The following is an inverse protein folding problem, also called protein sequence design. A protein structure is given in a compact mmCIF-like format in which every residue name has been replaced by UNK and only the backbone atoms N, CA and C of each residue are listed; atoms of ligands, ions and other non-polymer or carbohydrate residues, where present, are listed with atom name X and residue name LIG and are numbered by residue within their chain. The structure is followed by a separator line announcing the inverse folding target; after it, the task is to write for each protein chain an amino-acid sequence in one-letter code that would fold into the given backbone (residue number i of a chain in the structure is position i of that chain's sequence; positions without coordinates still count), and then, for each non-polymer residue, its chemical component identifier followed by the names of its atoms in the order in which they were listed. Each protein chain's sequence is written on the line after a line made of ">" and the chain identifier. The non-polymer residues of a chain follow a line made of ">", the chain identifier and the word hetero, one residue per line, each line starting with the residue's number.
data_IF_869535682190
#
_entry.id   IF_869535682190
#
_cell.length_a   1.000
_cell.length_b   1.000
_cell.length_c   1.000
_cell.angle_alpha   90.00
_cell.angle_beta   90.00
_cell.angle_gamma   90.00
#
_symmetry.space_group_name_H-M   'P 1'
#
loop_
_entity.id
_entity.type
_entity.pdbx_description
1 polymer ?
#
# COMPACT_ATOMS: atom_id res chain seq x y z
N UNK A 1 -19.47 1.42 -8.52
CA UNK A 1 -18.89 2.61 -7.99
C UNK A 1 -17.77 2.68 -8.75
N UNK A 2 -16.82 3.86 -8.42
CA UNK A 2 -15.84 4.40 -9.23
C UNK A 2 -14.86 5.06 -8.05
N UNK A 3 -13.62 4.14 -8.24
CA UNK A 3 -12.51 4.35 -6.82
C UNK A 3 -11.95 6.09 -7.96
N UNK A 4 -11.74 6.80 -6.54
CA UNK A 4 -11.53 8.01 -6.58
C UNK A 4 -9.85 8.01 -6.13
N UNK A 5 -9.50 7.70 -5.20
CA UNK A 5 -8.15 7.22 -4.48
C UNK A 5 -8.02 5.97 -3.80
N UNK A 6 -6.91 5.75 -3.65
CA UNK A 6 -6.11 4.80 -2.66
C UNK A 6 -5.31 5.06 -2.13
N UNK A 7 -5.01 4.92 -0.69
CA UNK A 7 -4.11 5.18 0.63
C UNK A 7 -3.68 4.22 0.78
N UNK A 8 -2.19 3.72 1.16
CA UNK A 8 -1.83 2.56 1.22
C UNK A 8 -0.52 3.46 2.62
N UNK A 9 -0.69 2.63 4.34
CA UNK A 9 0.45 3.33 4.68
C UNK A 9 0.68 1.66 5.27
N UNK A 10 2.07 1.38 5.37
CA UNK A 10 2.97 0.52 5.65
C UNK A 10 3.81 1.38 7.44
N UNK A 11 3.36 0.20 7.95
CA UNK A 11 4.27 0.57 9.06
C UNK A 11 5.11 -0.80 9.77
N UNK A 12 6.21 -0.46 10.33
CA UNK A 12 6.88 -1.06 11.16
C UNK A 12 7.16 -0.72 12.75
N UNK A 13 7.15 -1.52 13.61
CA UNK A 13 7.31 -0.90 14.92
C UNK A 13 8.90 -0.31 14.98
N UNK A 14 9.30 0.69 15.60
CA UNK A 14 10.63 0.47 15.60
C UNK A 14 10.98 -0.30 17.17
N UNK A 15 12.16 -0.96 16.87
CA UNK A 15 12.59 -2.11 18.04
C UNK A 15 13.92 -1.37 17.96
N UNK A 16 15.10 -1.84 19.13
CA UNK A 16 16.05 -1.68 19.63
C UNK A 16 17.42 -2.16 18.61
N UNK A 17 17.46 -2.80 17.84
CA UNK A 17 17.73 -3.10 16.63
C UNK A 17 17.95 -2.70 15.67
N UNK A 18 16.82 -1.35 15.43
CA UNK A 18 17.12 -1.03 14.14
C UNK A 18 18.08 0.53 13.99
N UNK A 19 19.06 0.50 12.57
CA UNK A 19 19.47 1.82 12.86
C UNK A 19 18.69 2.99 12.43
N UNK A 20 18.86 4.14 13.25
CA UNK A 20 18.30 5.55 12.71
C UNK A 20 17.46 5.52 11.34
N UNK A 21 18.56 5.12 10.74
CA UNK A 21 18.61 5.23 9.13
C UNK A 21 17.39 4.40 8.43
N UNK A 22 16.81 3.10 9.07
CA UNK A 22 16.21 1.99 8.62
C UNK A 22 15.05 2.65 8.61
N UNK A 23 14.09 2.35 7.09
CA UNK A 23 12.59 2.98 6.79
C UNK A 23 11.50 1.82 7.79
N UNK A 24 10.74 2.71 8.75
CA UNK A 24 9.77 1.98 9.44
C UNK A 24 8.49 2.46 8.88
N UNK A 25 7.94 3.45 8.27
CA UNK A 25 6.77 3.68 7.90
C UNK A 25 6.91 4.26 5.86
N UNK A 26 6.23 3.71 5.12
CA UNK A 26 5.87 3.87 3.74
C UNK A 26 4.28 3.92 3.52
N UNK A 27 4.27 5.19 2.87
CA UNK A 27 2.43 6.23 2.26
C UNK A 27 2.87 5.74 0.67
N UNK A 28 2.04 5.46 0.30
CA UNK A 28 1.73 5.10 -1.35
C UNK A 28 -0.01 5.61 -1.20
N UNK A 29 0.42 5.90 -2.54
CA UNK A 29 -1.33 7.27 -2.86
C UNK A 29 -1.15 6.68 -4.40
N UNK A 30 -1.94 6.50 -4.83
CA UNK A 30 -2.89 6.51 -5.91
C UNK A 30 -3.99 6.98 -6.23
N UNK A 31 -4.76 7.86 -7.35
CA UNK A 31 -5.22 8.91 -7.89
C UNK A 31 -5.93 8.26 -9.04
N UNK A 32 -7.15 8.15 -9.26
CA UNK A 32 -7.92 7.54 -10.42
C UNK A 32 -7.32 8.46 -11.59
N UNK A 33 -6.80 9.60 -11.45
CA UNK A 33 -6.24 10.60 -12.50
C UNK A 33 -4.98 10.20 -12.95
N UNK A 34 -4.30 9.15 -12.51
CA UNK A 34 -2.53 8.82 -13.07
C UNK A 34 -1.78 8.92 -12.17
N UNK A 35 -2.30 9.89 -11.13
CA UNK A 35 -1.33 10.17 -9.88
C UNK A 35 -0.65 9.41 -9.23
N UNK A 36 0.78 8.93 -8.61
CA UNK A 36 0.72 7.93 -7.94
C UNK A 36 1.84 8.73 -6.79
N UNK A 37 2.00 9.05 -5.92
CA UNK A 37 3.01 9.30 -4.95
C UNK A 37 3.20 8.48 -3.84
N UNK A 38 4.62 8.33 -3.51
CA UNK A 38 5.32 7.62 -2.55
C UNK A 38 6.26 8.17 -1.67
N UNK A 39 5.90 7.96 -0.13
CA UNK A 39 7.00 8.49 0.58
C UNK A 39 7.37 7.46 1.57
N UNK A 40 8.33 7.79 1.87
CA UNK A 40 8.98 6.63 2.90
C UNK A 40 9.55 7.43 4.07
N UNK A 41 9.99 6.91 5.55
CA UNK A 41 10.32 7.80 7.02
C UNK A 41 10.86 6.78 7.44
N UNK A 42 11.71 7.33 7.95
CA UNK A 42 12.94 6.53 8.74
C UNK A 42 12.73 6.65 10.29
N UNK A 43 13.47 5.52 11.55
CA UNK A 43 13.00 5.35 12.39
C UNK A 43 13.14 6.86 13.24
N UNK A 44 14.00 7.49 12.82
CA UNK A 44 14.69 8.80 13.32
C UNK A 44 13.75 10.11 13.42
N UNK A 45 13.30 9.98 11.91
CA UNK A 45 12.53 11.02 11.14
C UNK A 45 11.30 10.70 10.29
N UNK A 46 10.22 10.73 11.16
CA UNK A 46 8.63 10.71 10.62
C UNK A 46 7.64 12.26 10.16
N UNK A 47 9.00 13.22 9.99
CA UNK A 47 8.11 14.53 9.51
C UNK A 47 8.59 14.56 7.74
N UNK A 48 9.82 14.52 7.79
CA UNK A 48 10.26 14.37 6.12
C UNK A 48 10.49 12.85 6.07
N UNK A 49 10.08 12.67 4.68
CA UNK A 49 10.56 11.52 3.44
C UNK A 49 12.18 11.07 3.73
N UNK A 50 12.46 9.93 3.61
CA UNK A 50 13.80 9.49 3.28
C UNK A 50 14.01 9.25 1.94
N UNK A 51 12.94 8.92 1.26
CA UNK A 51 12.48 8.27 -0.11
C UNK A 51 11.11 9.26 -0.31
N UNK A 52 11.48 10.25 -1.48
CA UNK A 52 10.14 10.49 -2.51
C UNK A 52 9.86 10.48 -3.73
N UNK A 53 8.77 9.90 -4.30
CA UNK A 53 8.82 9.76 -5.53
C UNK A 53 7.27 9.73 -6.24
N UNK A 54 7.08 10.25 -7.02
CA UNK A 54 5.94 11.04 -7.70
C UNK A 54 5.81 10.77 -9.26
N UNK A 55 4.97 9.85 -9.74
CA UNK A 55 4.73 9.87 -11.41
C UNK A 55 3.46 9.83 -11.64
N UNK A 56 3.33 10.39 -12.83
CA UNK A 56 1.76 10.30 -13.44
C UNK A 56 2.28 9.04 -14.63
N UNK A 57 0.94 8.08 -14.31
CA UNK A 57 1.03 6.80 -14.60
C UNK A 57 -0.19 6.24 -15.80
N UNK A 58 0.12 6.19 -16.80
CA UNK A 58 -1.24 5.36 -18.13
C UNK A 58 -2.53 5.43 -16.99
N UNK A 59 -3.54 5.90 -17.98
CA UNK A 59 -4.80 5.49 -17.51
C UNK A 59 -5.21 4.37 -17.58
N UNK A 60 -4.86 3.16 -18.40
CA UNK A 60 -5.10 1.59 -18.03
C UNK A 60 -4.59 1.23 -17.51
N UNK A 61 -3.16 1.61 -16.85
CA UNK A 61 -2.55 0.51 -15.71
C UNK A 61 -3.21 1.26 -14.80
N UNK A 62 -3.31 2.35 -14.04
CA UNK A 62 -4.50 2.78 -13.03
C UNK A 62 -5.51 2.43 -12.74
N UNK A 63 -6.27 2.14 -13.76
CA UNK A 63 -7.88 1.69 -13.77
C UNK A 63 -7.95 0.17 -13.62
N UNK A 64 -6.54 -0.53 -14.22
CA UNK A 64 -6.29 -2.24 -13.32
C UNK A 64 -5.50 -2.21 -12.26
N UNK A 65 -5.06 -1.18 -11.92
CA UNK A 65 -4.70 -1.19 -10.50
C UNK A 65 -5.69 -1.10 -9.37
N UNK A 66 -6.32 -0.36 -9.56
CA UNK A 66 -7.77 0.17 -9.03
C UNK A 66 -8.89 -0.98 -8.66
N UNK A 67 -8.90 -1.26 -10.20
CA UNK A 67 -10.23 -2.95 -9.82
C UNK A 67 -9.51 -3.84 -9.32
N UNK A 68 -8.56 -4.35 -9.61
CA UNK A 68 -7.40 -5.55 -8.92
C UNK A 68 -7.65 -4.84 -7.26
N UNK A 69 -7.62 -4.08 -6.79
CA UNK A 69 -7.35 -3.89 -5.15
C UNK A 69 -8.55 -4.16 -4.89
N UNK A 70 -9.71 -3.07 -5.75
CA UNK A 70 -11.19 -3.26 -5.56
C UNK A 70 -11.90 -4.36 -5.28
N UNK A 71 -11.51 -5.84 -6.30
CA UNK A 71 -12.12 -7.13 -6.30
C UNK A 71 -11.61 -7.74 -5.18
N UNK A 72 -10.30 -7.70 -4.54
CA UNK A 72 -9.96 -7.77 -2.99
C UNK A 72 -10.50 -7.80 -2.45
N UNK A 73 -10.47 -6.38 -2.07
CA UNK A 73 -11.05 -5.99 -0.86
C UNK A 73 -13.13 -6.31 -1.07
N UNK A 74 -13.53 -6.45 -1.89
CA UNK A 74 -15.39 -6.96 -2.24
C UNK A 74 -15.31 -8.29 -1.94
N UNK A 75 -14.20 -9.41 -2.36
CA UNK A 75 -14.79 -10.52 -2.16
C UNK A 75 -14.31 -11.18 -1.06
N UNK A 76 -13.53 -10.65 -0.15
CA UNK A 76 -12.39 -11.20 1.52
C UNK A 76 -14.05 -10.35 2.29
N UNK A 77 -14.53 -10.68 3.53
CA UNK A 77 -14.84 -10.72 4.77
C UNK A 77 -13.17 -10.08 5.15
N UNK A 78 -12.34 -9.50 4.50
CA UNK A 78 -10.87 -9.41 5.19
C UNK A 78 -10.89 -8.71 6.89
N UNK A 79 -11.31 -9.67 7.55
CA UNK A 79 -10.97 -9.66 9.03
C UNK A 79 -9.70 -10.04 9.18
N UNK A 80 -8.49 -9.29 8.69
CA UNK A 80 -6.94 -9.70 8.92
C UNK A 80 -7.15 -9.14 10.54
N UNK A 81 -7.14 -9.88 11.60
CA UNK A 81 -7.05 -10.30 12.65
C UNK A 81 -5.38 -11.12 12.59
N UNK A 82 -4.33 -9.96 12.00
CA UNK A 82 -2.85 -10.62 12.00
C UNK A 82 -2.48 -10.26 13.64
N UNK A 83 -2.11 -10.86 14.44
CA UNK A 83 -1.34 -10.42 15.46
C UNK A 83 -0.02 -10.62 14.99
N UNK A 84 0.70 -9.61 14.05
CA UNK A 84 1.58 -9.31 13.83
C UNK A 84 1.75 -7.14 14.32
N UNK A 85 3.24 -7.75 14.62
CA UNK A 85 3.60 -5.96 14.69
C UNK A 85 3.70 -5.46 13.59
N UNK A 86 3.84 -5.31 12.87
CA UNK A 86 4.23 -5.00 11.59
C UNK A 86 2.86 -4.79 10.41
N UNK A 87 2.11 -4.09 10.25
CA UNK A 87 1.06 -3.18 9.76
C UNK A 87 0.53 -2.63 8.32
N UNK A 88 -0.37 -2.95 7.85
CA UNK A 88 -0.40 -2.05 6.68
C UNK A 88 -1.70 -1.44 7.02
N UNK A 89 -2.26 -0.51 6.94
CA UNK A 89 -3.58 0.37 6.39
C UNK A 89 -3.79 0.37 5.13
N UNK A 90 -5.08 0.49 4.17
CA UNK A 90 -5.57 0.76 3.30
C UNK A 90 -6.83 1.56 3.74
N UNK A 91 -6.62 2.80 2.64
CA UNK A 91 -8.03 3.45 2.36
C UNK A 91 -8.56 3.60 1.32
N UNK A 92 -9.99 3.33 0.61
CA UNK A 92 -10.23 3.46 -0.53
C UNK A 92 -11.46 4.84 -0.14
N UNK A 93 -11.17 5.54 -1.10
CA UNK A 93 -12.21 6.51 -1.33
C UNK A 93 -13.04 6.63 -2.80
N UNK A 94 -14.52 6.19 -2.48
CA UNK A 94 -15.25 6.02 -3.52
C UNK A 94 -15.77 7.61 -4.06
N UNK A 95 -16.12 7.36 -5.08
CA UNK A 95 -17.21 9.12 -6.17
C UNK A 95 -18.43 9.39 -5.41
N UNK A 96 -18.54 8.66 -4.35
CA UNK A 96 -19.85 8.70 -3.37
C UNK A 96 -19.12 9.81 -2.01
N UNK A 97 -17.93 9.55 -2.14
CA UNK A 97 -16.86 10.33 -1.01
C UNK A 97 -17.46 9.02 0.08
N UNK A 98 -17.71 7.92 -0.40
CA UNK A 98 -17.35 6.80 1.07
C UNK A 98 -16.00 6.65 1.28
N UNK A 99 -15.85 6.30 2.45
CA UNK A 99 -14.10 5.53 2.53
C UNK A 99 -14.63 3.98 3.15
N UNK A 100 -13.56 3.18 2.72
CA UNK A 100 -13.58 1.94 3.27
C UNK A 100 -12.04 2.06 3.59
N UNK A 101 -12.07 1.05 5.25
CA UNK A 101 -10.80 1.36 5.50
C UNK A 101 -10.16 -0.17 5.52
N UNK A 102 -9.60 -0.99 4.83
CA UNK A 102 -8.83 -2.32 5.75
C UNK A 102 -7.75 -2.50 6.26
N UNK A 103 -7.28 -3.20 6.86
CA UNK A 103 -6.25 -3.49 7.68
C UNK A 103 -5.71 -4.77 7.56
N UNK A 104 -4.17 -4.83 7.80
CA UNK A 104 -3.81 -6.42 8.09
C UNK A 104 -1.94 -6.33 8.62
N UNK A 105 -1.45 -7.47 8.02
CA UNK A 105 -0.20 -7.63 8.88
C UNK A 105 0.58 -7.72 7.20
N UNK A 106 2.01 -7.16 7.72
CA UNK A 106 3.00 -7.12 6.12
C UNK A 106 3.87 -8.85 6.03
N UNK A 107 3.23 -9.31 7.07
CA UNK A 107 3.89 -10.69 7.42
C UNK A 107 3.38 -11.78 6.27
N UNK A 108 2.21 -11.98 5.29
CA UNK A 108 1.45 -12.87 4.85
C UNK A 108 1.36 -11.96 3.08
N UNK A 109 2.06 -12.71 1.98
CA UNK A 109 1.87 -12.31 0.62
C UNK A 109 0.08 -12.07 0.91
N UNK A 110 -0.27 -11.47 0.20
CA UNK A 110 -2.13 -11.41 -0.39
C UNK A 110 -2.08 -11.67 -1.79
N UNK A 111 -2.56 -12.98 -2.19
CA UNK A 111 -3.21 -13.57 -3.23
C UNK A 111 -4.80 -13.37 -3.97
N UNK A 112 -4.87 -12.94 -4.45
CA UNK A 112 -6.39 -12.91 -5.59
C UNK A 112 -5.81 -13.87 -6.79
N UNK A 113 -7.13 -14.65 -6.99
CA UNK A 113 -6.82 -15.79 -7.86
C UNK A 113 -5.82 -16.57 -8.33
N UNK A 114 -4.91 -16.74 -7.04
CA UNK A 114 -3.57 -17.18 -7.02
C UNK A 114 -2.46 -16.46 -7.19
N UNK A 115 -3.02 -15.32 -7.49
CA UNK A 115 -1.48 -14.53 -8.08
C UNK A 115 -1.28 -13.48 -7.13
N UNK A 116 0.15 -12.68 -6.56
CA UNK A 116 0.15 -11.63 -6.04
C UNK A 116 -0.10 -10.36 -6.13
N UNK A 117 -0.48 -9.55 -5.38
CA UNK A 117 -1.57 -8.22 -5.66
C UNK A 117 -0.11 -7.44 -5.42
N UNK A 118 1.42 -7.79 -4.61
CA UNK A 118 2.40 -6.78 -5.11
C UNK A 118 2.95 -7.13 -6.03
N UNK A 119 3.00 -8.21 -6.76
CA UNK A 119 3.49 -8.84 -7.66
C UNK A 119 2.71 -7.56 -9.21
N UNK A 120 1.28 -7.51 -8.90
CA UNK A 120 0.47 -6.82 -9.64
C UNK A 120 1.03 -5.26 -9.55
N UNK A 121 0.69 -4.67 -8.72
CA UNK A 121 0.74 -3.49 -7.77
C UNK A 121 2.14 -2.93 -8.68
N UNK A 122 3.21 -3.86 -8.06
CA UNK A 122 5.16 -3.35 -8.65
C UNK A 122 5.07 -3.74 -10.40
N UNK A 123 4.44 -4.11 -10.84
CA UNK A 123 4.23 -4.39 -12.19
C UNK A 123 4.10 -2.78 -12.82
N UNK A 124 3.19 -1.99 -12.01
CA UNK A 124 2.31 -0.75 -13.04
C UNK A 124 3.29 0.13 -12.15
N UNK A 125 3.24 0.07 -10.65
CA UNK A 125 3.96 0.94 -10.06
C UNK A 125 5.48 0.68 -9.88
N UNK A 126 6.53 1.65 -10.60
CA UNK A 126 8.03 1.34 -10.56
C UNK A 126 8.87 1.69 -9.09
N UNK A 127 8.15 1.15 -7.82
CA UNK A 127 8.96 1.70 -6.42
C UNK A 127 9.55 0.61 -5.75
N UNK A 128 10.99 0.33 -6.01
CA UNK A 128 11.66 -0.36 -5.14
C UNK A 128 11.12 -0.82 -4.01
N UNK A 129 11.49 -1.78 -3.50
CA UNK A 129 11.64 -1.96 -1.82
C UNK A 129 9.87 -1.62 -1.31
N UNK A 130 8.87 -1.53 -2.06
CA UNK A 130 7.52 -1.28 -1.00
C UNK A 130 7.24 -2.74 -0.55
N UNK A 131 7.18 -2.33 0.58
CA UNK A 131 6.75 -3.44 2.02
C UNK A 131 5.40 -4.17 1.42
N UNK A 132 4.62 -3.66 0.69
CA UNK A 132 2.93 -3.62 0.86
C UNK A 132 2.69 -4.86 0.08
N UNK A 133 2.56 -5.93 0.70
CA UNK A 133 2.10 -6.87 0.09
C UNK A 133 3.27 -8.11 -0.29
N UNK A 134 4.33 -7.42 0.18
CA UNK A 134 5.43 -8.31 -0.33
C UNK A 134 5.64 -9.72 -0.06
N UNK A 135 4.73 -10.08 1.15
CA UNK A 135 4.89 -11.43 1.96
C UNK A 135 6.70 -11.97 2.27
N UNK A 136 7.67 -11.19 1.77
CA UNK A 136 8.82 -11.38 1.90
C UNK A 136 9.55 -10.61 3.08
N UNK A 137 10.50 -11.39 3.74
CA UNK A 137 11.67 -11.31 4.81
C UNK A 137 12.09 -10.70 4.62
#
# INVERSE_FOLDING_TARGET
>A
MAILSIELVSKIPITVDQMPEDEVEQHLIITHKGEVSFDSYTADNKKEPCRHFMVHMDQHAITMALVYLDLYFEEESVICHTQGERKWQLTIREDDESLKTFTGSLGEDILFNGRSISYGLRKFIPITDLWLFDGKK
#
